data_IF_932834681509
#
_entry.id   IF_932834681509
#
_cell.length_a   1.000
_cell.length_b   1.000
_cell.length_c   1.000
_cell.angle_alpha   90.00
_cell.angle_beta   90.00
_cell.angle_gamma   90.00
#
_symmetry.space_group_name_H-M   'P 1'
#
loop_
_entity.id
_entity.type
_entity.pdbx_description
1 polymer ?
#
# COMPACT_ATOMS: atom_id res chain seq x y z
N UNK A 1 72.59 71.77 -7.26
CA UNK A 1 72.29 71.91 -8.66
C UNK A 1 72.15 70.40 -9.71
N UNK A 2 71.74 70.76 -10.24
CA UNK A 2 71.49 69.77 -11.39
C UNK A 2 71.06 68.20 -10.85
N UNK A 3 70.35 67.32 -10.67
CA UNK A 3 69.34 66.41 -11.44
C UNK A 3 70.00 65.67 -12.27
N UNK A 4 70.11 64.12 -12.46
CA UNK A 4 69.95 63.23 -13.26
C UNK A 4 69.46 61.77 -12.78
N UNK A 5 68.42 61.53 -13.73
CA UNK A 5 67.88 60.47 -13.44
C UNK A 5 67.79 59.01 -13.43
N UNK A 6 67.52 58.06 -13.03
CA UNK A 6 67.48 56.82 -13.90
C UNK A 6 66.17 55.57 -13.15
N UNK A 7 65.60 55.55 -14.34
CA UNK A 7 63.97 54.43 -14.16
C UNK A 7 64.77 53.34 -14.06
N UNK A 8 64.13 52.70 -13.08
CA UNK A 8 63.66 50.73 -13.35
C UNK A 8 62.54 50.49 -12.92
N UNK A 9 61.84 50.51 -14.08
CA UNK A 9 60.76 49.86 -14.08
C UNK A 9 60.55 47.67 -14.08
N UNK A 10 59.98 47.71 -13.08
CA UNK A 10 60.43 46.07 -12.67
C UNK A 10 58.95 45.72 -12.89
N UNK A 11 58.49 44.66 -13.40
CA UNK A 11 57.21 44.02 -14.15
C UNK A 11 57.27 42.90 -12.95
N UNK A 12 55.75 43.12 -12.42
CA UNK A 12 55.57 42.01 -11.61
C UNK A 12 54.63 41.01 -12.63
N UNK A 13 55.99 39.55 -12.62
CA UNK A 13 55.09 39.01 -13.26
C UNK A 13 53.89 37.89 -12.41
N UNK A 14 52.99 38.10 -12.48
CA UNK A 14 51.23 37.25 -12.05
C UNK A 14 51.59 36.08 -12.48
N UNK A 15 52.11 35.18 -11.92
CA UNK A 15 52.16 33.36 -12.40
C UNK A 15 50.51 32.97 -11.78
N UNK A 16 49.90 32.95 -12.88
CA UNK A 16 48.43 32.50 -12.61
C UNK A 16 48.67 30.81 -12.44
N UNK A 17 48.74 30.33 -11.72
CA UNK A 17 48.48 29.01 -11.24
C UNK A 17 47.61 28.27 -12.03
N UNK A 18 47.05 27.71 -12.96
CA UNK A 18 46.22 26.92 -13.68
C UNK A 18 45.44 26.31 -12.45
N UNK A 19 44.69 26.23 -11.73
CA UNK A 19 43.67 25.70 -11.25
C UNK A 19 42.89 24.35 -12.14
N UNK A 20 44.07 23.24 -12.04
CA UNK A 20 43.86 22.19 -12.32
C UNK A 20 42.44 21.39 -11.93
N UNK A 21 41.71 21.67 -13.00
CA UNK A 21 40.27 21.15 -12.97
C UNK A 21 39.79 20.23 -11.93
N UNK A 22 38.69 20.55 -11.06
CA UNK A 22 38.14 20.36 -9.87
C UNK A 22 37.55 18.52 -10.10
N UNK A 23 38.68 17.64 -9.67
CA UNK A 23 38.08 15.95 -9.53
C UNK A 23 36.84 16.25 -8.55
N UNK A 24 35.11 16.37 -9.19
CA UNK A 24 33.91 15.82 -8.76
C UNK A 24 34.21 14.80 -8.25
N UNK A 25 34.04 15.02 -6.53
CA UNK A 25 34.20 13.52 -5.96
C UNK A 25 32.59 12.94 -5.96
N UNK A 26 32.96 12.32 -6.89
CA UNK A 26 31.01 11.55 -7.04
C UNK A 26 30.95 10.75 -5.77
N UNK A 27 29.68 11.42 -4.66
CA UNK A 27 29.82 10.60 -3.08
C UNK A 27 28.16 10.19 -3.44
N UNK A 28 27.94 8.78 -3.52
CA UNK A 28 26.90 8.13 -3.64
C UNK A 28 25.90 8.43 -2.52
N UNK A 29 24.36 9.05 -2.80
CA UNK A 29 23.82 8.83 -1.58
C UNK A 29 23.41 7.89 -1.10
N UNK A 30 23.17 7.79 0.69
CA UNK A 30 22.92 7.27 1.35
C UNK A 30 21.74 6.65 1.27
N UNK A 31 21.09 6.35 0.57
CA UNK A 31 19.44 6.09 -0.47
C UNK A 31 19.79 4.84 -1.31
N UNK A 32 20.88 5.01 -1.86
CA UNK A 32 21.31 3.93 -2.91
C UNK A 32 22.49 3.07 -2.13
N UNK A 33 23.20 3.57 -1.46
CA UNK A 33 24.64 2.57 -0.62
C UNK A 33 23.74 1.06 -0.02
N UNK A 34 24.61 0.05 -0.38
CA UNK A 34 23.69 -1.42 0.14
C UNK A 34 24.16 -2.22 -0.57
N UNK A 35 23.51 -3.39 -0.19
CA UNK A 35 23.51 -4.77 -1.06
C UNK A 35 22.00 -4.69 -1.76
N UNK A 36 22.22 -5.08 -2.84
CA UNK A 36 20.93 -4.73 -3.61
C UNK A 36 20.65 -6.72 -4.47
N UNK A 37 19.72 -6.93 -4.67
CA UNK A 37 18.84 -8.30 -5.32
C UNK A 37 18.26 -7.83 -6.25
N UNK A 38 18.68 -8.11 -7.47
CA UNK A 38 17.89 -8.29 -9.15
C UNK A 38 17.73 -9.55 -9.46
N UNK A 39 16.69 -9.56 -10.42
CA UNK A 39 16.97 -10.64 -11.45
C UNK A 39 16.90 -10.24 -12.68
N UNK A 40 18.10 -10.51 -13.43
CA UNK A 40 18.10 -9.89 -14.59
C UNK A 40 18.04 -10.61 -15.97
N UNK A 41 17.45 -10.86 -16.90
CA UNK A 41 17.73 -11.39 -17.82
C UNK A 41 17.80 -13.43 -17.18
N UNK A 42 16.80 -13.02 -16.18
CA UNK A 42 16.76 -14.78 -15.94
C UNK A 42 17.77 -14.85 -14.31
N UNK A 43 18.85 -14.35 -14.47
CA UNK A 43 19.49 -14.93 -13.58
C UNK A 43 19.70 -13.88 -12.31
N UNK A 44 20.15 -14.84 -11.64
CA UNK A 44 20.46 -13.95 -10.04
C UNK A 44 21.53 -13.15 -10.22
N UNK A 45 21.41 -11.66 -9.99
CA UNK A 45 22.66 -10.44 -9.95
C UNK A 45 22.77 -9.93 -8.85
N UNK A 46 23.73 -9.60 -8.38
CA UNK A 46 23.94 -8.83 -7.06
C UNK A 46 24.61 -7.41 -7.37
N UNK A 47 24.33 -6.64 -6.71
CA UNK A 47 24.97 -5.22 -6.67
C UNK A 47 24.98 -4.39 -5.30
N UNK A 48 26.28 -4.00 -5.14
CA UNK A 48 26.89 -3.64 -4.11
C UNK A 48 27.31 -2.02 -4.97
N UNK A 49 26.20 -1.03 -3.88
CA UNK A 49 26.47 0.72 -4.03
C UNK A 49 27.50 1.02 -2.58
N UNK A 50 28.79 1.34 -2.76
CA UNK A 50 29.60 2.22 -2.03
C UNK A 50 29.14 3.78 -1.91
N UNK A 51 29.77 4.21 -1.20
CA UNK A 51 30.10 6.00 -1.14
C UNK A 51 30.80 6.36 -2.50
N UNK A 52 31.48 5.30 -3.57
CA UNK A 52 32.65 5.67 -4.60
C UNK A 52 32.27 5.09 -5.95
N UNK A 53 31.34 3.81 -5.56
CA UNK A 53 31.84 2.52 -6.54
C UNK A 53 30.14 1.96 -6.31
N UNK A 54 30.35 1.29 -7.53
CA UNK A 54 29.37 -0.40 -7.74
C UNK A 54 29.84 -1.57 -8.32
N UNK A 55 29.27 -2.73 -7.71
CA UNK A 55 30.40 -3.69 -7.70
C UNK A 55 30.13 -4.18 -9.77
N UNK A 56 30.60 -4.48 -10.31
CA UNK A 56 31.11 -4.54 -11.73
C UNK A 56 30.62 -3.65 -12.79
N UNK A 57 30.45 -2.33 -12.17
CA UNK A 57 31.09 -1.23 -12.74
C UNK A 57 31.77 -0.45 -12.34
N UNK A 58 32.47 -0.71 -11.56
CA UNK A 58 33.81 0.19 -10.85
C UNK A 58 33.94 1.95 -10.26
N UNK A 59 34.20 2.60 -10.19
CA UNK A 59 34.13 3.75 -9.30
C UNK A 59 33.10 4.81 -10.37
N UNK A 60 32.46 5.69 -9.46
CA UNK A 60 31.42 6.63 -9.98
C UNK A 60 32.32 7.77 -10.06
N UNK A 61 32.31 8.37 -11.19
CA UNK A 61 33.08 9.51 -11.57
C UNK A 61 32.11 10.58 -11.50
N UNK A 62 30.87 10.48 -11.92
CA UNK A 62 30.19 11.98 -12.48
C UNK A 62 28.36 11.42 -11.72
N UNK A 63 27.53 12.14 -10.98
CA UNK A 63 26.18 11.95 -10.82
C UNK A 63 25.54 13.05 -11.15
N UNK A 64 24.22 13.04 -11.54
CA UNK A 64 23.04 13.95 -12.03
C UNK A 64 21.96 13.26 -10.92
N UNK A 65 21.55 14.54 -10.12
CA UNK A 65 20.47 14.27 -8.89
C UNK A 65 19.20 15.26 -9.82
N UNK A 66 18.18 14.47 -9.78
CA UNK A 66 16.74 15.17 -9.73
C UNK A 66 15.89 14.68 -8.82
N UNK A 67 15.46 15.67 -8.14
CA UNK A 67 14.51 15.93 -7.15
C UNK A 67 14.76 14.52 -5.98
N UNK A 68 15.59 14.31 -5.77
CA UNK A 68 16.27 13.15 -4.95
C UNK A 68 15.08 11.83 -5.08
N UNK A 69 14.97 11.90 -5.82
CA UNK A 69 14.11 9.98 -6.58
C UNK A 69 15.07 9.29 -7.75
N UNK A 70 15.47 10.41 -8.43
CA UNK A 70 16.11 9.96 -9.71
C UNK A 70 17.92 10.31 -9.83
N UNK A 71 18.44 9.38 -10.03
CA UNK A 71 19.74 9.41 -9.57
C UNK A 71 20.84 8.69 -10.92
N UNK A 72 21.49 9.85 -12.07
CA UNK A 72 22.22 9.45 -13.23
C UNK A 72 23.46 9.00 -12.82
N UNK A 73 24.20 8.16 -12.86
CA UNK A 73 25.41 7.99 -12.50
C UNK A 73 26.50 7.24 -13.34
N UNK A 74 27.57 7.87 -13.62
CA UNK A 74 28.60 7.39 -15.00
C UNK A 74 29.65 6.17 -13.80
N UNK A 75 29.78 5.69 -14.09
CA UNK A 75 30.90 4.16 -13.54
C UNK A 75 31.70 4.13 -14.85
N UNK A 76 32.98 3.99 -13.66
CA UNK A 76 34.26 3.50 -14.89
C UNK A 76 35.30 2.53 -13.94
N UNK A 77 35.21 1.03 -15.06
CA UNK A 77 35.81 0.15 -14.97
C UNK A 77 36.65 0.11 -15.90
N UNK A 78 38.11 0.30 -15.79
CA UNK A 78 39.04 -0.37 -16.92
C UNK A 78 39.00 0.65 -17.82
N UNK A 79 38.62 0.57 -19.30
CA UNK A 79 38.68 1.19 -20.09
C UNK A 79 37.00 1.46 -20.61
N UNK A 80 36.16 1.06 -19.60
CA UNK A 80 34.79 0.84 -19.68
C UNK A 80 33.85 2.14 -18.94
N UNK A 81 33.18 2.86 -19.49
CA UNK A 81 31.97 3.40 -18.76
C UNK A 81 30.91 3.17 -18.89
N UNK A 82 29.71 3.15 -18.14
CA UNK A 82 28.89 2.68 -17.84
C UNK A 82 27.78 3.65 -17.50
N UNK A 83 26.89 4.29 -17.71
CA UNK A 83 25.61 5.24 -17.43
C UNK A 83 24.68 4.07 -16.47
N UNK A 84 24.31 4.57 -15.22
CA UNK A 84 22.93 3.85 -14.97
C UNK A 84 22.25 5.19 -13.95
N UNK A 85 20.59 4.83 -14.33
CA UNK A 85 20.09 5.65 -13.98
C UNK A 85 19.41 4.71 -12.99
N UNK A 86 19.58 5.09 -11.73
CA UNK A 86 18.46 4.70 -10.45
C UNK A 86 17.14 5.74 -10.13
N UNK A 87 16.09 5.14 -9.86
CA UNK A 87 14.91 5.48 -9.71
C UNK A 87 14.48 4.70 -8.39
N UNK A 88 14.85 5.77 -7.00
CA UNK A 88 14.31 5.61 -5.67
C UNK A 88 12.92 4.82 -5.98
N UNK A 89 12.52 3.78 -5.71
CA UNK A 89 10.90 3.60 -5.20
C UNK A 89 10.62 3.54 -4.17
N UNK A 90 11.10 3.43 -2.95
CA UNK A 90 10.99 2.91 -1.76
C UNK A 90 12.23 2.74 -1.11
N UNK A 91 12.24 3.21 0.77
CA UNK A 91 13.69 2.45 1.00
C UNK A 91 14.44 1.58 1.13
N UNK A 92 13.68 0.26 0.50
CA UNK A 92 13.80 -1.12 0.14
C UNK A 92 14.09 -1.62 -1.64
N UNK A 93 13.31 -0.98 -2.24
CA UNK A 93 13.14 -1.09 -4.05
C UNK A 93 14.02 0.50 -4.49
N UNK A 94 14.55 -0.49 -5.34
CA UNK A 94 15.25 0.67 -6.50
C UNK A 94 14.36 0.26 -8.17
N UNK A 95 14.31 0.75 -8.82
CA UNK A 95 14.61 0.41 -10.13
C UNK A 95 15.97 0.95 -10.47
N UNK A 96 16.74 -0.14 -11.76
CA UNK A 96 17.61 0.60 -12.40
C UNK A 96 17.81 0.82 -14.26
N UNK A 97 17.89 1.60 -14.60
CA UNK A 97 17.95 1.25 -16.43
C UNK A 97 19.93 2.05 -16.24
N UNK A 98 20.17 0.84 -17.14
CA UNK A 98 21.58 0.70 -17.46
C UNK A 98 22.11 1.01 -19.02
N UNK A 99 22.95 1.69 -19.42
CA UNK A 99 23.42 1.74 -20.65
C UNK A 99 24.37 0.46 -20.91
N UNK A 100 24.72 -0.60 -22.11
CA UNK A 100 26.11 -1.11 -22.37
C UNK A 100 26.93 -0.56 -21.83
N UNK A 101 28.63 -1.16 -21.86
CA UNK A 101 29.66 -0.76 -22.06
C UNK A 101 30.11 0.35 -23.09
N UNK A 102 30.58 1.63 -23.03
CA UNK A 102 31.00 2.50 -23.37
C UNK A 102 32.11 3.25 -23.73
N UNK A 103 33.31 2.81 -24.48
CA UNK A 103 34.37 3.64 -24.78
C UNK A 103 34.25 4.88 -25.14
N UNK A 104 34.91 5.82 -24.32
CA UNK A 104 35.40 6.75 -24.94
C UNK A 104 36.45 7.69 -24.52
N UNK A 105 36.93 8.78 -25.00
CA UNK A 105 37.98 9.47 -24.28
C UNK A 105 37.87 10.05 -22.83
N UNK A 106 38.91 10.51 -22.37
CA UNK A 106 38.91 10.68 -20.79
C UNK A 106 38.48 12.33 -20.89
N UNK A 107 38.41 12.71 -21.88
CA UNK A 107 38.24 14.02 -21.88
C UNK A 107 37.08 14.88 -22.67
N UNK A 108 36.58 13.69 -22.79
CA UNK A 108 34.95 13.65 -23.72
C UNK A 108 33.86 12.68 -22.48
N UNK A 109 34.34 12.06 -21.30
CA UNK A 109 32.70 11.79 -20.20
C UNK A 109 32.16 12.79 -19.47
N UNK A 110 30.77 12.99 -20.05
CA UNK A 110 30.13 13.67 -19.70
C UNK A 110 28.56 12.51 -19.61
N UNK A 111 27.59 13.26 -18.37
CA UNK A 111 26.74 12.56 -18.16
C UNK A 111 25.84 12.53 -19.70
N UNK A 112 25.45 13.98 -20.56
CA UNK A 112 25.05 14.17 -22.01
C UNK A 112 25.55 12.84 -22.90
N UNK A 113 26.48 12.80 -22.88
CA UNK A 113 27.77 11.28 -23.80
C UNK A 113 27.15 10.57 -24.12
N UNK A 114 27.81 10.43 -22.52
CA UNK A 114 27.64 8.25 -22.19
C UNK A 114 26.16 8.39 -21.77
N UNK A 115 25.23 8.74 -21.30
CA UNK A 115 24.06 8.23 -20.78
C UNK A 115 23.03 8.81 -21.94
N UNK A 116 23.60 9.07 -23.51
CA UNK A 116 22.53 9.75 -24.51
C UNK A 116 21.39 8.75 -25.16
N UNK A 117 22.41 7.20 -24.71
CA UNK A 117 22.00 5.71 -25.35
C UNK A 117 20.70 5.34 -24.66
N UNK A 118 20.61 5.71 -23.39
CA UNK A 118 19.87 5.25 -22.23
C UNK A 118 18.51 5.36 -22.92
N UNK A 119 17.76 4.43 -24.04
CA UNK A 119 16.80 4.64 -24.32
C UNK A 119 15.30 4.53 -23.54
N UNK A 120 14.23 5.08 -23.58
CA UNK A 120 13.37 5.05 -22.81
C UNK A 120 12.20 4.29 -23.13
N UNK A 121 12.85 2.84 -23.89
CA UNK A 121 12.06 1.33 -23.93
C UNK A 121 12.40 0.50 -23.65
N UNK A 122 13.67 0.72 -22.32
CA UNK A 122 14.27 0.04 -21.91
C UNK A 122 13.87 -0.35 -20.88
N UNK A 123 13.52 -1.92 -20.66
CA UNK A 123 12.99 -2.23 -19.54
C UNK A 123 13.30 -1.76 -17.90
N UNK A 124 12.86 -1.60 -17.17
CA UNK A 124 13.15 -1.04 -15.74
C UNK A 124 13.41 -2.68 -14.95
N UNK A 125 14.53 -2.67 -13.85
CA UNK A 125 15.25 -3.73 -13.65
C UNK A 125 15.18 -3.25 -11.58
N UNK A 126 14.23 -4.17 -11.33
CA UNK A 126 14.21 -4.07 -9.89
C UNK A 126 15.19 -4.55 -8.95
N UNK A 127 15.15 -3.74 -8.35
CA UNK A 127 16.46 -3.83 -6.70
C UNK A 127 15.86 -3.98 -5.50
N UNK A 128 15.72 -5.46 -4.92
CA UNK A 128 15.70 -5.74 -3.45
C UNK A 128 17.02 -5.12 -2.37
N UNK A 129 16.82 -4.40 -1.91
CA UNK A 129 17.65 -4.45 -0.30
C UNK A 129 17.67 -5.07 0.24
N UNK A 130 18.93 -6.37 0.38
CA UNK A 130 19.11 -7.95 0.87
C UNK A 130 18.96 -7.16 2.73
N UNK A 131 19.04 -6.21 3.30
CA UNK A 131 19.00 -5.86 4.37
C UNK A 131 18.10 -4.88 4.91
N UNK A 132 16.72 -5.35 4.36
CA UNK A 132 15.92 -4.24 4.19
C UNK A 132 14.95 -4.29 5.74
N UNK A 133 14.56 -3.00 5.63
CA UNK A 133 13.44 -2.80 7.13
C UNK A 133 12.35 -2.81 6.61
N UNK A 134 11.30 -3.52 7.60
CA UNK A 134 10.17 -3.75 6.93
C UNK A 134 9.85 -1.99 7.21
N UNK A 135 8.28 -2.06 6.73
CA UNK A 135 7.53 -0.84 6.55
C UNK A 135 6.18 -1.20 6.76
N UNK A 136 4.98 -0.03 6.99
CA UNK A 136 3.91 -0.37 7.08
C UNK A 136 3.11 -1.12 5.81
N UNK A 137 2.31 -2.38 5.87
CA UNK A 137 1.91 -2.57 5.04
C UNK A 137 0.23 -1.96 4.55
N UNK A 138 0.15 -0.76 5.50
CA UNK A 138 -1.32 -0.24 5.39
C UNK A 138 -1.58 0.59 4.16
N UNK A 139 -0.26 1.00 3.56
CA UNK A 139 -0.66 1.76 2.09
C UNK A 139 -0.82 0.81 1.18
N UNK A 140 0.10 -0.62 0.89
CA UNK A 140 0.12 -2.14 -0.10
C UNK A 140 -1.51 -2.43 -0.04
N UNK A 141 -1.72 -2.99 1.24
CA UNK A 141 -3.32 -3.70 1.49
C UNK A 141 -3.36 -3.69 2.83
N UNK A 142 -4.40 -3.64 3.35
CA UNK A 142 -4.88 -3.61 4.89
C UNK A 142 -6.28 -4.01 4.74
N UNK A 143 -6.63 -4.97 5.27
CA UNK A 143 -7.95 -5.86 6.27
C UNK A 143 -7.94 -7.15 5.27
N UNK A 144 -9.11 -7.55 5.40
CA UNK A 144 -9.22 -9.61 5.07
C UNK A 144 -9.94 -9.63 4.09
N UNK A 145 -9.28 -11.05 3.23
CA UNK A 145 -9.75 -10.78 2.04
C UNK A 145 -10.00 -12.19 2.11
N UNK A 146 -11.44 -12.96 1.35
CA UNK A 146 -11.30 -14.23 0.74
C UNK A 146 -10.33 -14.32 -0.72
N UNK A 147 -9.93 -15.33 -1.10
CA UNK A 147 -9.60 -15.26 -3.00
C UNK A 147 -9.64 -16.03 -3.23
N UNK A 148 -9.77 -16.06 -4.51
CA UNK A 148 -10.09 -17.22 -5.62
C UNK A 148 -8.13 -17.09 -6.62
N UNK A 149 -7.62 -18.32 -6.84
CA UNK A 149 -6.38 -17.79 -7.68
C UNK A 149 -6.26 -18.51 -8.97
N UNK A 150 -5.15 -18.17 -9.78
CA UNK A 150 -4.92 -18.81 -10.42
C UNK A 150 -3.11 -18.36 -11.03
N UNK A 151 -2.85 -20.27 -11.56
CA UNK A 151 -1.27 -19.67 -11.85
C UNK A 151 -1.18 -20.20 -13.32
N UNK A 152 -0.69 -19.28 -14.19
CA UNK A 152 -0.34 -19.45 -15.23
C UNK A 152 0.44 -21.09 -15.78
N UNK A 153 1.38 -20.97 -15.01
CA UNK A 153 2.40 -22.02 -15.19
C UNK A 153 2.05 -23.29 -14.32
N UNK A 154 1.17 -23.23 -13.28
CA UNK A 154 0.97 -24.62 -12.84
C UNK A 154 -0.36 -25.27 -13.21
N UNK A 155 -1.48 -24.84 -13.65
CA UNK A 155 -2.79 -24.90 -13.72
C UNK A 155 -3.89 -24.42 -14.67
N UNK A 156 -4.94 -24.72 -14.99
CA UNK A 156 -5.78 -23.95 -15.68
C UNK A 156 -6.87 -23.77 -15.19
N UNK A 157 -7.53 -22.79 -15.41
CA UNK A 157 -8.72 -22.55 -14.47
C UNK A 157 -8.33 -21.27 -13.33
N UNK A 158 -9.35 -21.25 -12.51
CA UNK A 158 -9.10 -20.49 -10.91
C UNK A 158 -9.75 -21.27 -10.13
N UNK A 159 -8.74 -21.55 -8.64
CA UNK A 159 -8.67 -22.49 -7.72
C UNK A 159 -9.40 -21.16 -6.99
N UNK A 160 -11.19 -21.99 -6.68
CA UNK A 160 -11.73 -21.37 -5.37
C UNK A 160 -11.82 -21.77 -4.37
N UNK A 161 -11.70 -21.39 -3.14
CA UNK A 161 -11.55 -22.54 -2.03
C UNK A 161 -12.04 -21.25 -1.13
N UNK A 162 -12.88 -21.51 0.05
CA UNK A 162 -13.49 -20.56 1.19
C UNK A 162 -12.77 -20.30 2.40
N UNK A 163 -11.66 -21.37 2.74
CA UNK A 163 -10.80 -21.32 3.31
C UNK A 163 -9.39 -20.48 2.50
N UNK A 164 -9.30 -20.19 1.46
CA UNK A 164 -7.89 -19.55 1.09
C UNK A 164 -8.17 -17.84 1.45
N UNK A 165 -7.48 -17.46 2.57
CA UNK A 165 -7.52 -16.02 2.73
C UNK A 165 -6.29 -15.06 2.53
N UNK A 166 -6.44 -14.17 2.42
CA UNK A 166 -5.38 -13.10 3.03
C UNK A 166 -5.68 -12.24 4.37
N UNK A 167 -4.45 -11.93 4.75
CA UNK A 167 -4.98 -11.29 6.42
C UNK A 167 -3.86 -10.29 6.57
N UNK A 168 -3.93 -8.83 6.48
CA UNK A 168 -2.79 -7.72 6.48
C UNK A 168 -3.69 -6.56 7.69
N UNK A 169 -3.10 -7.24 8.83
CA UNK A 169 -3.82 -6.22 9.94
C UNK A 169 -2.83 -6.32 10.87
N UNK A 170 -2.95 -5.35 11.63
CA UNK A 170 -2.27 -4.67 13.03
C UNK A 170 -2.06 -5.65 14.15
N UNK A 171 -1.21 -6.20 14.19
CA UNK A 171 -0.76 -7.25 14.73
C UNK A 171 -0.35 -6.80 16.62
N UNK A 172 -0.82 -7.45 17.84
CA UNK A 172 -0.90 -6.98 18.68
C UNK A 172 0.84 -7.31 20.00
N UNK A 173 1.78 -6.97 18.46
CA UNK A 173 3.28 -7.38 19.21
C UNK A 173 3.72 -6.26 19.56
N UNK A 174 3.18 -6.34 21.13
CA UNK A 174 3.74 -5.41 21.96
C UNK A 174 2.97 -4.60 22.35
N UNK A 175 2.26 -3.91 23.89
CA UNK A 175 1.73 -3.43 24.41
C UNK A 175 1.83 -1.58 23.81
N UNK A 176 2.67 -1.58 22.73
CA UNK A 176 3.32 0.09 22.74
C UNK A 176 3.24 0.22 20.95
N UNK A 177 3.36 -0.72 20.07
CA UNK A 177 3.99 -0.46 18.62
C UNK A 177 2.39 -1.24 18.23
N UNK A 178 1.61 -0.55 17.69
CA UNK A 178 0.74 -1.67 16.54
C UNK A 178 1.06 -1.31 15.34
N UNK A 179 2.15 -2.50 14.35
CA UNK A 179 3.11 -2.54 13.47
C UNK A 179 2.31 -3.60 12.56
N UNK A 180 1.78 -2.85 11.64
CA UNK A 180 0.93 -3.65 10.18
C UNK A 180 2.70 -3.66 9.22
N UNK A 181 3.39 -4.42 9.45
CA UNK A 181 4.40 -4.35 9.00
C UNK A 181 4.80 -6.06 7.77
N UNK A 182 3.84 -6.93 8.37
CA UNK A 182 3.78 -8.23 7.51
C UNK A 182 2.19 -8.46 7.68
N UNK A 183 2.24 -9.57 6.82
CA UNK A 183 0.78 -9.75 6.20
C UNK A 183 0.94 -11.44 5.67
N UNK A 184 -0.39 -12.20 5.99
CA UNK A 184 -0.25 -13.63 5.33
C UNK A 184 -1.19 -14.11 4.51
N UNK A 185 -0.91 -14.83 3.36
CA UNK A 185 -1.67 -15.30 2.98
C UNK A 185 -2.01 -16.49 2.63
N UNK A 186 -3.15 -17.40 3.34
CA UNK A 186 -3.01 -18.75 3.19
C UNK A 186 -3.85 -19.25 1.86
N UNK A 187 -3.13 -20.09 1.39
CA UNK A 187 -3.58 -21.20 0.12
C UNK A 187 -4.04 -22.25 0.33
N UNK A 188 -4.88 -22.76 -0.36
CA UNK A 188 -6.00 -23.68 -0.15
C UNK A 188 -6.01 -24.41 -1.65
N UNK A 189 -5.53 -25.85 -1.25
CA UNK A 189 -6.02 -26.50 -2.56
C UNK A 189 -7.06 -26.87 -3.07
N UNK A 190 -7.08 -26.90 -4.15
CA UNK A 190 -8.89 -27.45 -4.75
C UNK A 190 -8.77 -28.61 -5.24
N UNK A 191 -10.38 -29.27 -5.34
CA UNK A 191 -10.52 -30.52 -5.49
C UNK A 191 -10.66 -30.20 -7.17
N UNK A 192 -9.87 -31.60 -7.73
CA UNK A 192 -9.75 -31.90 -9.01
C UNK A 192 -8.86 -30.79 -9.54
N UNK A 193 -8.14 -30.31 -9.43
CA UNK A 193 -7.07 -29.13 -9.95
C UNK A 193 -5.65 -29.90 -9.58
N UNK A 194 -4.90 -30.63 -10.16
CA UNK A 194 -3.40 -30.73 -9.95
C UNK A 194 -2.64 -29.37 -10.03
N UNK A 195 -2.07 -29.24 -9.10
CA UNK A 195 -0.60 -28.18 -8.98
C UNK A 195 -1.29 -26.90 -8.36
N UNK A 196 -2.57 -27.25 -7.74
CA UNK A 196 -3.25 -25.90 -6.57
C UNK A 196 -2.31 -27.08 -5.43
N UNK A 197 -2.72 -25.88 -3.82
CA UNK A 197 -1.78 -26.48 -2.93
C UNK A 197 -2.14 -25.90 -1.58
N UNK A 198 -2.02 -26.62 -0.63
CA UNK A 198 -2.02 -25.75 0.83
C UNK A 198 -0.72 -25.25 0.99
N UNK A 199 -1.23 -24.13 1.42
CA UNK A 199 -0.10 -22.99 2.18
C UNK A 199 -0.19 -21.94 2.62
N UNK A 200 0.58 -21.42 3.80
CA UNK A 200 1.25 -20.15 4.60
C UNK A 200 2.05 -19.49 4.01
N UNK A 201 1.89 -18.35 3.85
CA UNK A 201 3.75 -17.34 3.13
C UNK A 201 3.17 -16.26 3.73
N UNK A 202 3.50 -15.71 4.68
CA UNK A 202 4.06 -14.56 5.40
C UNK A 202 5.10 -13.99 4.59
N UNK A 203 4.75 -12.78 4.28
CA UNK A 203 4.87 -11.27 3.68
C UNK A 203 5.30 -10.66 4.58
N UNK A 204 6.44 -9.86 4.83
CA UNK A 204 7.05 -8.42 5.02
C UNK A 204 6.95 -7.50 4.02
N UNK A 205 6.34 -6.35 4.36
CA UNK A 205 6.01 -5.36 2.94
C UNK A 205 7.56 -4.76 3.07
N UNK A 206 7.90 -4.44 2.19
CA UNK A 206 8.97 -3.94 1.42
C UNK A 206 8.71 -2.20 0.96
N UNK A 207 7.79 -1.78 0.80
CA UNK A 207 7.29 -0.26 0.15
C UNK A 207 6.01 -0.81 -0.96
N UNK A 208 5.66 0.44 -1.35
CA UNK A 208 4.53 -0.02 -2.88
C UNK A 208 4.62 2.16 -3.37
N UNK A 209 4.81 2.49 -5.07
CA UNK A 209 4.85 2.90 -5.37
C UNK A 209 3.46 3.07 -6.52
N UNK A 210 3.71 4.10 -6.91
CA UNK A 210 2.23 4.15 -8.12
C UNK A 210 2.91 4.55 -9.66
N UNK A 211 2.83 3.99 -10.35
CA UNK A 211 2.63 4.36 -11.82
C UNK A 211 1.31 4.41 -12.99
N UNK A 212 1.18 5.73 -12.98
CA UNK A 212 0.11 5.93 -13.84
C UNK A 212 -1.44 5.39 -12.66
N UNK A 213 -1.73 4.70 -12.96
CA UNK A 213 -3.03 3.96 -12.30
C UNK A 213 -2.47 2.60 -11.78
N UNK A 214 -1.90 2.34 -12.00
CA UNK A 214 -1.22 0.96 -11.39
C UNK A 214 -0.51 1.10 -10.18
N UNK A 215 -0.81 0.18 -9.33
CA UNK A 215 -0.14 0.47 -7.89
C UNK A 215 0.98 -0.74 -7.75
N UNK A 216 2.00 -0.37 -7.61
CA UNK A 216 2.71 -1.85 -7.22
C UNK A 216 3.01 -2.08 -5.78
N UNK A 217 3.41 -2.79 -5.44
CA UNK A 217 4.00 -2.80 -4.03
C UNK A 217 4.80 -4.37 -4.07
N UNK A 218 6.01 -4.10 -3.30
CA UNK A 218 6.99 -5.39 -2.89
C UNK A 218 6.43 -5.90 -1.81
N UNK A 219 7.12 -7.45 -1.42
CA UNK A 219 7.44 -7.87 -0.48
C UNK A 219 8.48 -9.04 -0.15
N UNK A 220 8.51 -9.22 1.13
CA UNK A 220 9.71 -10.56 0.92
C UNK A 220 9.08 -11.38 2.01
N UNK A 221 9.29 -12.83 1.27
CA UNK A 221 8.61 -13.84 2.40
C UNK A 221 10.06 -14.28 3.55
N UNK A 222 9.24 -14.34 4.40
CA UNK A 222 10.09 -14.13 6.03
C UNK A 222 10.68 -15.76 6.29
N UNK A 223 10.26 -16.79 5.25
CA UNK A 223 10.24 -18.38 5.34
C UNK A 223 11.06 -19.02 4.19
N UNK A 224 11.49 -17.68 3.51
CA UNK A 224 12.50 -18.35 1.86
C UNK A 224 13.65 -17.52 2.19
N UNK A 225 14.62 -18.58 1.87
CA UNK A 225 15.65 -18.44 1.75
C UNK A 225 16.47 -18.14 0.63
N UNK A 226 16.07 -18.12 -0.63
CA UNK A 226 16.52 -18.57 -2.02
C UNK A 226 15.85 -16.92 -2.61
N UNK A 227 16.68 -15.94 -2.87
CA UNK A 227 16.57 -14.88 -3.37
C UNK A 227 15.55 -14.56 -4.22
N UNK A 228 15.16 -15.63 -4.99
CA UNK A 228 14.72 -15.17 -6.62
C UNK A 228 13.50 -15.29 -6.13
N UNK A 229 13.03 -16.82 -4.94
CA UNK A 229 11.65 -16.53 -4.36
C UNK A 229 11.47 -16.14 -3.62
N UNK A 230 12.39 -15.53 -2.41
CA UNK A 230 12.05 -14.58 -1.22
C UNK A 230 11.60 -13.05 -1.69
N UNK A 231 11.78 -12.33 -2.61
CA UNK A 231 10.77 -11.64 -3.18
C UNK A 231 10.07 -11.59 -4.33
N UNK A 232 8.89 -10.47 -3.83
CA UNK A 232 7.69 -10.67 -4.26
C UNK A 232 7.39 -9.41 -5.03
N UNK A 233 6.67 -8.81 -6.13
CA UNK A 233 5.91 -7.84 -6.37
C UNK A 233 4.49 -7.98 -6.64
N UNK A 234 3.71 -7.19 -5.98
CA UNK A 234 2.37 -7.49 -6.08
C UNK A 234 1.91 -6.04 -7.64
N UNK A 235 0.82 -6.11 -8.14
CA UNK A 235 0.21 -4.85 -8.73
C UNK A 235 -1.34 -5.04 -8.76
N UNK A 236 -1.80 -3.58 -8.28
CA UNK A 236 -3.09 -3.72 -8.53
C UNK A 236 -3.11 -2.47 -9.32
N UNK A 237 -4.52 -2.54 -9.85
CA UNK A 237 -5.09 -1.47 -10.77
C UNK A 237 -6.11 -0.82 -10.08
N UNK A 238 -6.06 1.03 -10.00
CA UNK A 238 -7.07 1.86 -9.36
C UNK A 238 -8.50 1.89 -9.82
N UNK A 239 -8.63 1.34 -11.16
CA UNK A 239 -9.65 0.85 -11.84
C UNK A 239 -10.69 -0.08 -11.60
N UNK A 240 -9.64 -1.10 -11.14
CA UNK A 240 -10.41 -2.83 -11.23
C UNK A 240 -9.30 -3.17 -9.21
N UNK A 241 -10.20 -3.07 -8.12
CA UNK A 241 -9.92 -3.47 -7.14
C UNK A 241 -9.99 -5.18 -6.49
N UNK A 242 -10.81 -5.69 -7.49
CA UNK A 242 -10.98 -6.64 -7.28
C UNK A 242 -10.11 -7.99 -7.53
N UNK A 243 -8.86 -7.65 -8.20
CA UNK A 243 -7.69 -8.29 -8.62
C UNK A 243 -6.34 -8.13 -8.60
N UNK A 244 -5.35 -8.68 -8.08
CA UNK A 244 -3.79 -8.76 -7.88
C UNK A 244 -2.88 -9.69 -8.37
N UNK A 245 -2.37 -8.73 -9.26
CA UNK A 245 -1.29 -9.61 -9.88
C UNK A 245 -0.17 -9.94 -9.03
N UNK A 246 0.63 -10.90 -8.89
CA UNK A 246 1.70 -11.47 -8.14
C UNK A 246 2.69 -12.27 -9.38
N UNK A 247 4.24 -11.25 -9.12
CA UNK A 247 5.27 -11.76 -9.36
C UNK A 247 5.67 -13.51 -8.85
N UNK A 248 6.51 -14.22 -10.23
CA UNK A 248 6.46 -16.01 -9.59
C UNK A 248 8.22 -15.60 -9.11
N UNK A 249 8.40 -14.71 -9.27
CA UNK A 249 10.00 -14.23 -9.17
C UNK A 249 10.34 -13.24 -8.45
N UNK A 250 11.71 -12.79 -8.10
CA UNK A 250 11.72 -11.59 -7.51
C UNK A 250 11.94 -10.40 -9.02
N UNK A 251 11.11 -10.37 -9.50
CA UNK A 251 10.80 -9.47 -11.31
C UNK A 251 9.71 -8.79 -11.12
N UNK A 252 9.34 -7.95 -10.97
CA UNK A 252 8.48 -7.07 -11.41
C UNK A 252 8.11 -6.59 -12.18
N UNK A 253 8.54 -6.51 -13.51
CA UNK A 253 8.92 -6.31 -14.77
C UNK A 253 7.87 -7.23 -15.53
N UNK A 254 7.60 -8.36 -14.87
CA UNK A 254 6.65 -9.30 -15.32
C UNK A 254 5.33 -9.17 -15.16
N UNK A 255 4.92 -7.68 -13.96
CA UNK A 255 3.91 -7.81 -14.14
C UNK A 255 3.25 -6.05 -14.75
N UNK A 256 2.97 -6.67 -16.27
CA UNK A 256 2.12 -5.56 -16.71
C UNK A 256 1.08 -4.74 -16.67
N UNK A 257 0.32 -5.48 -16.66
CA UNK A 257 -1.20 -5.87 -16.55
C UNK A 257 -1.69 -6.71 -15.40
N UNK A 258 -2.84 -6.62 -14.79
CA UNK A 258 -3.48 -7.97 -13.74
C UNK A 258 -3.71 -9.35 -14.26
N UNK A 259 -4.39 -8.92 -15.70
CA UNK A 259 -4.96 -9.91 -16.21
C UNK A 259 -4.06 -10.91 -16.89
N UNK A 260 -2.29 -10.41 -17.29
CA UNK A 260 -1.37 -10.91 -17.86
C UNK A 260 -0.30 -11.49 -16.70
N UNK A 261 -0.89 -11.29 -15.56
CA UNK A 261 0.34 -11.43 -14.62
C UNK A 261 0.46 -12.97 -14.03
N UNK A 262 1.61 -13.60 -14.19
CA UNK A 262 1.99 -15.13 -14.05
C UNK A 262 1.08 -16.15 -12.75
N UNK A 263 0.73 -15.11 -11.78
CA UNK A 263 0.05 -15.41 -10.74
C UNK A 263 -1.57 -14.36 -10.55
N UNK A 264 -2.82 -14.47 -10.62
CA UNK A 264 -4.19 -13.53 -10.31
C UNK A 264 -4.38 -13.87 -9.06
N UNK A 265 -4.65 -13.06 -8.39
CA UNK A 265 -6.01 -13.36 -6.85
C UNK A 265 -6.83 -12.46 -7.21
N UNK A 266 -8.32 -13.09 -7.27
CA UNK A 266 -9.36 -12.21 -6.97
C UNK A 266 -9.71 -12.15 -5.69
N UNK A 267 -9.79 -11.21 -5.23
CA UNK A 267 -9.77 -10.98 -3.78
C UNK A 267 -11.28 -10.10 -3.75
N UNK A 268 -12.08 -10.81 -2.64
CA UNK A 268 -13.23 -10.30 -2.14
C UNK A 268 -13.05 -9.92 -0.69
N UNK A 269 -13.63 -9.13 -0.26
CA UNK A 269 -13.60 -8.07 1.41
C UNK A 269 -14.58 -9.23 1.88
N UNK A 270 -13.79 -9.66 3.20
CA UNK A 270 -14.86 -10.68 4.28
C UNK A 270 -15.01 -9.91 5.34
N UNK A 271 -16.05 -10.52 5.87
CA UNK A 271 -16.64 -9.62 7.49
C UNK A 271 -15.42 -10.80 8.38
N UNK A 272 -14.44 -10.49 9.29
CA UNK A 272 -13.84 -11.65 9.94
C UNK A 272 -13.96 -12.20 11.27
N UNK A 273 -15.10 -12.27 11.80
CA UNK A 273 -15.78 -12.38 12.57
C UNK A 273 -17.27 -12.67 12.86
N UNK A 274 -18.06 -13.77 12.89
CA UNK A 274 -19.24 -13.60 13.47
C UNK A 274 -19.36 -13.35 15.12
N UNK A 275 -20.18 -12.12 14.93
CA UNK A 275 -20.62 -12.23 16.59
C UNK A 275 -21.79 -12.40 16.79
N UNK A 276 -22.13 -12.67 18.28
CA UNK A 276 -23.07 -13.50 18.63
C UNK A 276 -24.00 -12.46 19.39
N UNK A 277 -25.35 -11.45 19.31
CA UNK A 277 -26.01 -11.13 19.88
C UNK A 277 -26.15 -11.52 21.44
N UNK A 278 -26.26 -9.82 22.16
CA UNK A 278 -25.79 -9.77 23.62
C UNK A 278 -27.34 -9.60 23.65
N UNK A 279 -28.56 -8.81 23.04
CA UNK A 279 -29.26 -7.95 22.95
C UNK A 279 -30.31 -8.23 22.07
N UNK A 280 -31.69 -7.39 22.17
CA UNK A 280 -32.86 -7.37 20.94
C UNK A 280 -32.59 -5.77 20.48
N UNK A 281 -32.88 -5.67 19.85
CA UNK A 281 -33.80 -3.71 19.39
C UNK A 281 -34.96 -3.76 19.53
N UNK A 282 -35.62 -3.34 19.76
CA UNK A 282 -36.81 -2.29 19.81
C UNK A 282 -37.46 -3.18 18.50
N UNK A 283 -38.54 -3.86 18.80
CA UNK A 283 -39.44 -4.02 17.69
C UNK A 283 -39.90 -3.59 16.18
N UNK A 284 -40.38 -2.05 16.73
CA UNK A 284 -40.80 -1.46 16.00
C UNK A 284 -39.76 -0.73 15.12
N UNK A 285 -38.37 -0.90 15.42
CA UNK A 285 -37.12 -0.39 14.56
C UNK A 285 -37.21 -1.89 12.92
N UNK A 286 -37.74 -2.75 13.45
CA UNK A 286 -37.50 -4.11 12.00
C UNK A 286 -38.30 -3.54 11.16
N UNK A 287 -37.52 -3.47 9.83
CA UNK A 287 -38.20 -3.16 9.02
C UNK A 287 -36.52 -2.33 7.47
N UNK A 288 -37.34 -2.04 6.70
CA UNK A 288 -36.53 -1.15 5.38
C UNK A 288 -36.21 0.41 6.04
N UNK A 289 -35.08 0.99 6.40
CA UNK A 289 -34.96 2.22 6.22
C UNK A 289 -33.86 2.90 4.99
N UNK A 290 -33.77 4.56 5.17
CA UNK A 290 -33.09 5.38 4.49
C UNK A 290 -32.75 6.04 5.23
N UNK A 291 -30.99 6.23 5.42
CA UNK A 291 -30.33 7.16 6.52
C UNK A 291 -30.39 8.54 5.69
N UNK A 292 -31.03 9.75 5.76
CA UNK A 292 -30.81 11.09 5.27
C UNK A 292 -29.44 11.76 5.73
N UNK A 293 -28.59 11.21 7.00
CA UNK A 293 -27.53 11.51 7.48
C UNK A 293 -26.49 11.42 6.55
N UNK A 294 -26.10 10.29 5.59
CA UNK A 294 -25.65 9.56 4.99
C UNK A 294 -25.74 9.34 4.14
N UNK A 295 -25.68 10.17 2.98
CA UNK A 295 -25.42 9.81 1.00
C UNK A 295 -27.18 8.89 0.82
N UNK A 296 -27.75 9.08 2.04
CA UNK A 296 -29.20 8.23 1.56
C UNK A 296 -29.36 6.72 1.64
N UNK A 297 -28.10 6.20 2.41
CA UNK A 297 -28.06 4.71 2.45
C UNK A 297 -28.66 4.32 2.68
N UNK A 298 -29.12 2.70 2.41
CA UNK A 298 -30.43 1.54 2.48
C UNK A 298 -29.26 1.46 4.11
N UNK A 299 -31.06 1.11 4.99
CA UNK A 299 -30.82 0.15 6.58
C UNK A 299 -32.08 -0.62 6.66
N UNK A 300 -31.06 -1.97 6.78
CA UNK A 300 -32.06 -3.00 6.88
C UNK A 300 -32.19 -3.46 9.02
N UNK A 301 -33.04 -2.92 9.38
CA UNK A 301 -33.01 -3.52 11.14
C UNK A 301 -33.69 -4.98 10.85
N UNK A 302 -32.98 -6.12 11.70
CA UNK A 302 -33.58 -6.74 12.59
C UNK A 302 -33.75 -7.14 13.86
N UNK A 303 -34.09 -8.06 14.55
CA UNK A 303 -34.48 -7.91 16.06
C UNK A 303 -32.63 -7.76 16.74
N UNK A 304 -31.73 -7.67 16.13
CA UNK A 304 -30.29 -8.16 16.89
C UNK A 304 -29.46 -7.66 15.39
N UNK A 305 -29.35 -6.90 14.63
CA UNK A 305 -28.98 -6.21 13.66
C UNK A 305 -28.95 -5.11 12.81
N UNK A 306 -28.73 -4.34 12.83
CA UNK A 306 -28.53 -3.05 12.03
C UNK A 306 -27.39 -3.32 10.41
N UNK A 307 -28.01 -2.77 9.20
CA UNK A 307 -27.19 -3.96 7.96
C UNK A 307 -27.02 -1.93 7.72
N UNK A 308 -26.12 -1.26 7.27
CA UNK A 308 -25.91 -0.12 6.55
C UNK A 308 -25.23 -0.22 5.14
N UNK A 309 -25.99 0.03 3.98
CA UNK A 309 -25.65 -0.47 2.95
C UNK A 309 -25.33 0.95 1.98
N UNK A 310 -24.36 1.07 1.72
CA UNK A 310 -23.68 2.58 1.15
C UNK A 310 -23.63 2.04 -0.82
N UNK A 311 -24.19 2.71 -1.10
CA UNK A 311 -24.35 2.81 -2.73
C UNK A 311 -23.18 3.49 -3.39
N UNK A 312 -22.09 3.54 -3.93
CA UNK A 312 -21.52 4.23 -4.32
C UNK A 312 -22.21 4.56 -6.20
N UNK A 313 -22.00 5.96 -6.74
CA UNK A 313 -22.10 5.98 -8.08
C UNK A 313 -21.53 5.06 -9.33
N UNK A 314 -20.58 4.60 -8.95
CA UNK A 314 -20.13 3.43 -9.59
C UNK A 314 -20.71 1.74 -9.60
N UNK A 315 -22.03 1.67 -9.08
CA UNK A 315 -22.58 0.39 -9.00
C UNK A 315 -21.53 -0.55 -7.33
N UNK A 316 -20.66 0.22 -7.15
CA UNK A 316 -20.15 -0.54 -6.02
C UNK A 316 -20.88 -0.01 -4.57
N UNK A 317 -21.01 -1.43 -3.53
CA UNK A 317 -21.97 -1.13 -2.07
C UNK A 317 -20.60 -1.69 -1.28
N UNK A 318 -20.66 -0.78 -0.06
CA UNK A 318 -20.11 -1.14 1.06
C UNK A 318 -21.33 -1.40 2.11
N UNK A 319 -21.13 -2.65 2.74
CA UNK A 319 -21.98 -2.90 3.94
C UNK A 319 -21.02 -3.13 5.11
N UNK A 320 -21.68 -2.49 6.19
CA UNK A 320 -21.37 -2.14 7.40
C UNK A 320 -22.52 -2.66 8.39
N UNK A 321 -22.07 -3.94 9.46
CA UNK A 321 -22.87 -4.57 9.84
C UNK A 321 -22.88 -4.22 11.59
N UNK A 322 -24.02 -3.65 12.05
CA UNK A 322 -24.12 -3.71 13.74
C UNK A 322 -24.69 -4.95 14.33
N UNK A 323 -24.11 -5.34 14.80
CA UNK A 323 -24.46 -6.44 16.34
C UNK A 323 -24.75 -5.75 17.73
N UNK A 324 -26.42 -6.08 18.18
CA UNK A 324 -26.59 -5.73 19.26
C UNK A 324 -25.43 -6.73 20.54
N UNK A 325 -24.99 -6.09 20.80
CA UNK A 325 -24.39 -6.36 22.32
C UNK A 325 -24.64 -6.18 23.80
N UNK A 326 -24.88 -5.22 23.98
CA UNK A 326 -26.01 -4.85 25.51
C UNK A 326 -26.59 -3.21 25.25
N UNK A 327 -27.55 -3.35 26.03
CA UNK A 327 -28.55 -2.64 26.27
C UNK A 327 -29.00 -1.56 27.48
N UNK A 328 -28.90 -0.86 27.85
CA UNK A 328 -29.57 0.23 28.63
C UNK A 328 -30.53 1.21 28.36
N UNK A 329 -31.57 1.35 28.24
CA UNK A 329 -32.65 2.59 28.40
C UNK A 329 -32.71 2.81 26.85
N UNK A 330 -32.20 4.14 26.37
CA UNK A 330 -32.05 4.16 25.15
C UNK A 330 -30.78 4.27 24.42
N UNK A 331 -29.86 3.71 25.28
CA UNK A 331 -28.57 3.14 24.57
C UNK A 331 -28.05 1.58 24.84
N UNK A 332 -28.00 1.61 23.14
CA UNK A 332 -27.39 0.39 22.73
C UNK A 332 -26.11 0.48 22.43
N UNK A 333 -25.34 -0.39 22.84
CA UNK A 333 -23.83 -1.12 22.66
C UNK A 333 -24.14 -1.78 21.34
N UNK A 334 -23.61 -1.39 20.07
CA UNK A 334 -23.11 -2.09 18.84
C UNK A 334 -21.68 -2.53 18.54
N UNK A 335 -21.50 -3.59 18.85
CA UNK A 335 -20.34 -4.21 17.53
C UNK A 335 -20.58 -3.81 15.82
N UNK A 336 -19.86 -3.04 15.89
CA UNK A 336 -19.75 -2.88 14.28
C UNK A 336 -18.64 -3.20 13.48
N UNK A 337 -18.82 -4.04 12.25
CA UNK A 337 -18.55 -5.02 11.31
C UNK A 337 -18.17 -4.46 10.14
N UNK A 338 -17.04 -3.87 9.95
CA UNK A 338 -17.05 -4.02 8.44
C UNK A 338 -16.24 -4.59 7.30
N UNK A 339 -17.33 -4.75 6.29
CA UNK A 339 -16.71 -6.03 5.25
C UNK A 339 -15.47 -5.57 5.11
N UNK A 340 -14.18 -6.23 5.13
CA UNK A 340 -12.86 -6.36 5.04
C UNK A 340 -11.80 -5.44 6.01
N UNK A 341 -12.60 -4.95 7.42
CA UNK A 341 -12.19 -4.34 7.91
C UNK A 341 -11.33 -5.43 9.26
N UNK A 342 -10.47 -5.23 9.38
CA UNK A 342 -9.29 -5.81 10.47
C UNK A 342 -9.78 -6.28 12.06
N UNK A 343 -10.20 -5.02 12.17
CA UNK A 343 -10.72 -5.51 13.88
C UNK A 343 -12.49 -5.45 13.92
N UNK A 344 -12.95 -5.45 14.45
CA UNK A 344 -14.13 -4.85 14.83
C UNK A 344 -14.76 -4.21 16.02
N UNK A 345 -15.34 -2.79 15.93
CA UNK A 345 -15.28 -1.36 16.98
C UNK A 345 -16.84 -1.59 17.64
N UNK A 346 -16.98 -1.24 18.51
CA UNK A 346 -17.99 -1.42 19.75
C UNK A 346 -18.38 0.65 19.42
N UNK A 347 -19.60 0.79 18.87
CA UNK A 347 -20.34 2.07 19.00
C UNK A 347 -21.43 2.10 19.78
N UNK A 348 -21.95 3.27 20.60
CA UNK A 348 -22.96 3.38 21.00
C UNK A 348 -24.15 3.95 19.98
N UNK A 349 -25.09 3.44 20.44
CA UNK A 349 -26.18 4.02 19.70
C UNK A 349 -27.66 4.76 20.70
N UNK A 350 -27.61 6.13 21.26
CA UNK A 350 -28.83 6.52 21.46
C UNK A 350 -30.01 6.91 20.59
N UNK A 351 -31.07 5.54 21.18
CA UNK A 351 -32.41 5.75 20.26
C UNK A 351 -33.69 6.71 20.80
N UNK A 352 -34.26 7.69 20.19
CA UNK A 352 -35.18 7.89 20.59
C UNK A 352 -36.44 7.89 20.09
N UNK A 353 -37.26 7.11 20.67
CA UNK A 353 -38.53 6.56 20.06
C UNK A 353 -39.23 7.93 19.80
N UNK A 354 -40.01 7.80 18.79
CA UNK A 354 -40.46 8.85 18.41
C UNK A 354 -42.31 8.74 17.47
N UNK A 355 -41.80 8.47 16.39
CA UNK A 355 -42.78 8.01 15.32
C UNK A 355 -42.68 6.15 14.76
N UNK A 356 -43.64 5.90 14.48
CA UNK A 356 -44.03 4.87 13.35
C UNK A 356 -43.40 4.52 12.28
N UNK A 357 -43.03 5.83 11.88
CA UNK A 357 -42.21 6.09 10.43
C UNK A 357 -40.38 6.37 10.18
N UNK A 358 -40.63 7.06 11.88
CA UNK A 358 -39.11 8.13 12.12
C UNK A 358 -38.35 7.07 13.24
N UNK A 359 -37.05 6.68 12.90
CA UNK A 359 -36.02 6.58 13.96
C UNK A 359 -35.48 7.54 13.94
N UNK A 360 -35.36 8.32 15.54
CA UNK A 360 -33.92 9.33 15.92
C UNK A 360 -33.06 8.38 16.56
N UNK A 361 -31.91 8.63 16.17
CA UNK A 361 -30.86 8.37 16.92
C UNK A 361 -29.65 9.44 17.00
N UNK A 362 -28.61 8.86 17.89
CA UNK A 362 -27.22 9.65 17.67
C UNK A 362 -26.63 8.41 18.33
N UNK A 363 -24.90 8.49 17.16
CA UNK A 363 -24.69 7.48 17.36
C UNK A 363 -22.89 7.92 18.13
N UNK A 364 -22.41 7.88 18.74
CA UNK A 364 -21.28 7.37 19.08
C UNK A 364 -19.76 7.77 18.29
N UNK A 365 -18.78 7.66 18.83
CA UNK A 365 -17.34 7.74 18.23
C UNK A 365 -17.56 5.87 18.67
N UNK A 366 -16.44 5.32 17.23
CA UNK A 366 -16.47 4.20 17.33
C UNK A 366 -14.85 3.93 18.28
N UNK A 367 -15.19 2.67 18.91
CA UNK A 367 -13.98 2.09 19.76
C UNK A 367 -13.88 0.99 19.90
N UNK A 368 -12.25 0.47 20.32
CA UNK A 368 -12.07 -1.19 20.05
C UNK A 368 -12.33 -1.70 21.54
N UNK A 369 -12.45 -1.24 22.57
CA UNK A 369 -12.74 -1.35 23.54
C UNK A 369 -14.65 -1.78 24.06
N UNK A 370 -14.87 -3.32 24.41
CA UNK A 370 -16.42 -3.59 24.84
C UNK A 370 -17.18 -3.21 26.41
N UNK A 371 -16.10 -2.20 26.87
CA UNK A 371 -17.00 -1.38 27.61
C UNK A 371 -17.76 -1.05 28.04
N UNK A 372 -19.24 -1.30 28.04
CA UNK A 372 -20.51 -0.72 27.62
C UNK A 372 -20.42 1.22 28.40
N UNK A 373 -19.75 1.41 29.85
CA UNK A 373 -19.59 2.52 30.73
C UNK A 373 -18.86 3.14 29.07
N UNK A 374 -17.81 2.73 29.01
CA UNK A 374 -16.94 3.89 28.33
C UNK A 374 -17.61 4.15 26.58
N UNK A 375 -18.21 3.43 25.94
CA UNK A 375 -18.26 3.09 24.79
C UNK A 375 -19.72 4.01 24.37
N UNK A 376 -20.16 3.80 25.52
CA UNK A 376 -21.82 4.49 25.61
C UNK A 376 -21.64 5.95 26.49
N UNK A 377 -20.73 6.47 27.08
CA UNK A 377 -19.96 7.60 27.89
C UNK A 377 -20.80 8.53 27.01
N UNK A 378 -21.10 9.51 27.51
CA UNK A 378 -21.54 11.15 27.02
C UNK A 378 -20.68 11.50 25.80
N UNK A 379 -19.31 11.71 26.36
CA UNK A 379 -18.74 12.18 26.10
C UNK A 379 -18.31 11.64 24.49
N UNK A 380 -18.51 10.69 24.19
CA UNK A 380 -18.41 10.02 23.18
C UNK A 380 -18.97 10.74 21.77
N UNK A 381 -20.16 11.07 22.26
CA UNK A 381 -21.44 11.65 21.27
C UNK A 381 -20.93 13.16 21.05
N UNK A 382 -20.32 13.32 19.59
CA UNK A 382 -19.19 14.73 19.27
C UNK A 382 -20.26 15.15 19.12
N UNK A 383 -20.76 16.58 19.61
CA UNK A 383 -21.88 17.23 19.63
C UNK A 383 -22.15 18.19 21.09
N UNK A 384 -21.40 18.87 21.76
CA UNK A 384 -22.31 19.69 23.06
C UNK A 384 -22.47 20.78 22.43
N UNK A 385 -22.46 21.51 21.15
CA UNK A 385 -23.09 22.86 20.65
C UNK A 385 -24.66 22.63 19.47
N UNK A 386 -24.77 21.16 19.01
CA UNK A 386 -25.73 21.22 18.60
C UNK A 386 -26.42 20.09 18.49
N UNK A 387 -27.46 19.56 19.49
CA UNK A 387 -27.96 18.46 19.71
C UNK A 387 -28.98 17.74 18.40
N UNK A 388 -28.07 17.60 17.46
CA UNK A 388 -28.34 17.36 16.10
C UNK A 388 -28.67 15.60 16.04
N UNK A 389 -29.93 15.12 16.10
CA UNK A 389 -30.45 13.72 15.95
C UNK A 389 -30.10 13.37 14.25
N UNK A 390 -29.72 12.50 13.94
CA UNK A 390 -29.96 11.30 12.78
C UNK A 390 -31.28 10.85 12.40
N UNK A 391 -31.58 10.66 11.68
CA UNK A 391 -32.70 10.27 11.53
C UNK A 391 -33.00 8.81 9.77
N UNK A 392 -33.55 7.72 10.70
CA UNK A 392 -33.78 6.60 9.95
C UNK A 392 -35.02 6.75 9.06
N UNK A 393 -35.71 7.15 8.39
CA UNK A 393 -37.14 7.18 7.54
C UNK A 393 -37.50 6.01 6.77
N UNK A 394 -38.60 4.99 7.59
CA UNK A 394 -38.95 4.23 7.19
C UNK A 394 -39.12 4.27 5.51
N UNK A 395 -38.92 3.44 4.64
CA UNK A 395 -38.55 3.28 3.24
C UNK A 395 -40.13 2.92 2.65
N UNK A 396 -40.95 2.45 3.07
CA UNK A 396 -42.44 1.84 2.77
C UNK A 396 -43.04 3.12 4.08
N UNK A 397 -43.34 3.80 3.85
CA UNK A 397 -43.77 4.40 5.28
C UNK A 397 -45.71 3.66 5.73
N UNK A 398 -45.91 3.09 6.74
CA UNK A 398 -47.03 2.97 7.16
C UNK A 398 -48.14 4.07 7.27
N UNK A 399 -48.98 3.82 6.43
CA UNK A 399 -50.45 4.82 6.58
C UNK A 399 -51.40 4.56 7.51
N UNK A 400 -51.72 4.91 8.08
CA UNK A 400 -53.01 4.55 9.38
C UNK A 400 -54.19 4.70 8.27
N UNK A 401 -54.62 4.21 7.81
CA UNK A 401 -55.68 4.32 7.17
C UNK A 401 -56.86 4.80 8.53
N UNK A 402 -57.21 5.69 8.66
CA UNK A 402 -58.21 6.16 9.22
C UNK A 402 -59.60 6.03 8.43
N UNK A 403 -60.02 4.31 9.13
CA UNK A 403 -61.10 3.43 8.28
C UNK A 403 -61.18 2.17 8.95
N UNK A 404 -61.32 2.13 10.16
CA UNK A 404 -61.96 0.64 10.40
C UNK A 404 -62.98 0.27 11.95
N UNK A 405 -63.88 1.01 11.70
CA UNK A 405 -64.91 0.36 12.48
C UNK A 405 -64.60 -0.18 13.88
N UNK A 406 -65.24 0.93 15.13
CA UNK A 406 -65.94 0.31 16.34
C UNK A 406 -67.07 1.15 16.25
#
# INVERSE_FOLDING_TARGET
MKIYQQLCSFMAVLFVFPNTGSSYSCNIPVILQGTWFSRENGRNTFTELDATSMSRRGRCLAMKEEFHVNYTLIFKQDLCYTCVKFLVRTVNVLEKIETPCVDAPEDHVSIDTICHSSNSSQQLVTLFSENYVPVNCRSSLHGVWNFAYQNKFKFTGECKHPDSYIRSCEQPDSQFLKTNQRFNITYKKCTGMTGSFDGVVEYSCLGDWFLGKNHYFAVANTKESRRDEKYRCFLKNLDSDLYLGVSTTADCSTLNTVENSPERLHIKPVQPEIIEPGCRLPQNFSGNWINTANMDADIFINETHIIETWNYDNGRSSNTTYVCKEQHDSLVMMARLTIGSCQKEYVCFDFVLQHHNIVRYRKGTPMITDNFHTVCSKMQFQNQVKSKYELYLRKNPMHFDDGSNL
#
